data_IF_012685031804
#
_entry.id   IF_012685031804
#
_cell.length_a   1.000
_cell.length_b   1.000
_cell.length_c   1.000
_cell.angle_alpha   90.00
_cell.angle_beta   90.00
_cell.angle_gamma   90.00
#
_symmetry.space_group_name_H-M   'P 1'
#
loop_
_entity.id
_entity.type
_entity.pdbx_description
1 polymer ?
#
# COMPACT_ATOMS: atom_id res chain seq x y z
N UNK A 1 13.11 7.22 -1.37
CA UNK A 1 12.90 6.11 -1.47
C UNK A 1 11.72 5.05 -1.67
N UNK A 2 10.81 5.51 -0.92
CA UNK A 2 9.50 4.40 -1.36
C UNK A 2 8.88 4.60 -2.85
N UNK A 3 8.87 6.14 -3.20
CA UNK A 3 8.28 6.25 -4.68
C UNK A 3 9.26 5.73 -5.55
N UNK A 4 10.39 6.06 -5.32
CA UNK A 4 11.92 5.51 -6.29
C UNK A 4 11.53 3.81 -6.35
N UNK A 5 11.53 3.47 -5.53
CA UNK A 5 11.24 1.93 -5.08
C UNK A 5 10.15 1.21 -6.02
N UNK A 6 8.45 1.84 -5.89
CA UNK A 6 7.53 1.72 -6.25
C UNK A 6 7.63 1.98 -7.61
N UNK A 7 8.37 3.27 -8.57
CA UNK A 7 8.24 3.50 -9.57
C UNK A 7 9.34 2.48 -10.36
N UNK A 8 10.76 1.93 -9.57
CA UNK A 8 11.34 0.65 -10.63
C UNK A 8 10.26 -0.55 -10.41
N UNK A 9 9.60 -0.88 -9.10
CA UNK A 9 8.70 -2.14 -9.31
C UNK A 9 7.36 -2.19 -10.52
N UNK A 10 7.44 -1.19 -10.83
CA UNK A 10 5.91 -0.58 -11.33
C UNK A 10 6.42 0.42 -12.78
N UNK A 11 7.19 0.29 -13.34
CA UNK A 11 6.91 0.49 -14.81
C UNK A 11 7.06 2.40 -14.66
N UNK A 12 7.90 2.62 -14.01
CA UNK A 12 7.57 4.16 -13.87
C UNK A 12 6.45 4.79 -13.49
N UNK A 13 5.34 3.94 -13.10
CA UNK A 13 4.03 4.54 -12.38
C UNK A 13 4.34 5.18 -11.05
N UNK A 14 3.32 6.15 -10.98
CA UNK A 14 3.50 6.71 -9.79
C UNK A 14 2.39 6.87 -8.58
N UNK A 15 2.87 6.48 -7.41
CA UNK A 15 1.36 6.12 -6.75
C UNK A 15 0.86 7.29 -6.23
N UNK A 16 -0.72 7.42 -6.09
CA UNK A 16 -1.52 8.31 -5.65
C UNK A 16 -1.00 8.86 -4.48
N UNK A 17 -1.03 10.02 -4.32
CA UNK A 17 -0.91 10.81 -2.79
C UNK A 17 -1.25 10.14 -1.88
N UNK A 18 -2.62 9.45 -2.07
CA UNK A 18 -3.61 9.13 -0.90
C UNK A 18 -2.84 8.02 -0.46
N UNK A 19 -2.31 7.14 -1.36
CA UNK A 19 -1.48 5.87 -0.73
C UNK A 19 -0.16 5.93 0.04
N UNK A 20 0.59 6.96 -0.36
CA UNK A 20 1.62 7.78 0.19
C UNK A 20 1.35 7.97 1.62
N UNK A 21 0.10 8.66 1.51
CA UNK A 21 0.06 9.20 3.24
C UNK A 21 -0.68 8.02 4.13
N UNK A 22 -1.32 7.32 3.25
CA UNK A 22 -1.55 6.02 4.11
C UNK A 22 -0.30 4.95 4.61
N UNK A 23 0.46 4.86 3.17
CA UNK A 23 1.90 4.06 3.63
C UNK A 23 2.99 4.98 4.87
N UNK A 24 2.86 5.84 5.00
CA UNK A 24 3.72 6.64 6.21
C UNK A 24 2.88 6.91 7.28
N UNK A 25 1.95 7.01 7.34
CA UNK A 25 0.92 6.61 8.31
C UNK A 25 1.21 5.28 9.30
N UNK A 26 1.14 3.98 8.23
CA UNK A 26 1.41 2.83 9.02
C UNK A 26 2.70 2.71 9.25
N UNK A 27 3.97 3.62 8.11
CA UNK A 27 5.36 3.02 9.02
C UNK A 27 5.25 3.45 10.40
N UNK A 28 4.65 4.75 10.12
CA UNK A 28 4.93 5.23 11.92
C UNK A 28 3.85 4.86 12.68
N UNK A 29 3.61 3.58 12.12
CA UNK A 29 2.56 2.95 13.50
C UNK A 29 1.59 3.91 13.80
N UNK A 30 0.78 4.53 13.51
CA UNK A 30 -0.45 4.86 13.37
C UNK A 30 -1.71 4.80 12.86
N UNK A 31 -2.73 4.39 13.17
CA UNK A 31 -3.75 3.95 12.62
C UNK A 31 -4.77 5.23 12.06
N UNK A 32 -4.98 4.74 10.76
CA UNK A 32 -6.08 5.47 9.77
C UNK A 32 -7.16 4.61 9.48
N UNK A 33 -7.61 5.53 8.72
CA UNK A 33 -9.04 4.86 8.12
C UNK A 33 -9.20 5.44 6.57
N UNK A 34 -9.18 5.03 5.66
CA UNK A 34 -9.54 5.92 3.78
C UNK A 34 -10.70 4.58 3.76
N UNK A 35 -11.67 5.85 2.99
CA UNK A 35 -12.71 5.54 2.14
C UNK A 35 -12.18 6.00 0.49
N UNK A 36 -12.14 5.02 -0.57
CA UNK A 36 -11.63 4.82 -1.71
C UNK A 36 -12.48 3.28 -2.54
N UNK A 37 -12.95 3.63 -3.19
CA UNK A 37 -13.55 3.07 -4.83
C UNK A 37 -12.83 1.64 -5.07
N UNK A 38 -14.28 0.49 -5.73
CA UNK A 38 -13.51 -0.49 -5.95
C UNK A 38 -12.16 -0.20 -7.02
N UNK A 39 -11.06 -0.80 -7.35
CA UNK A 39 -10.17 -0.73 -8.66
C UNK A 39 -9.14 0.15 -7.97
N UNK A 40 -9.42 1.23 -6.68
CA UNK A 40 -8.72 2.34 -6.52
C UNK A 40 -6.95 2.00 -6.46
N UNK A 41 -6.97 0.31 -5.88
CA UNK A 41 -5.53 0.19 -5.47
C UNK A 41 -5.25 -0.09 -4.06
N UNK A 42 -6.08 0.12 -3.39
CA UNK A 42 -5.84 -0.33 -1.65
C UNK A 42 -5.29 -1.01 -1.01
N UNK A 43 -4.79 -2.21 -2.24
CA UNK A 43 -4.19 -3.23 -1.75
C UNK A 43 -2.27 -2.04 -1.34
N UNK A 44 -2.15 -1.50 -2.53
CA UNK A 44 -0.48 -0.70 -2.64
C UNK A 44 0.31 -0.34 -0.74
N UNK A 45 -0.84 0.81 -0.27
CA UNK A 45 -0.45 1.07 0.99
C UNK A 45 0.06 -0.13 2.07
N UNK A 46 -0.45 -1.41 1.80
CA UNK A 46 0.11 -2.13 3.03
C UNK A 46 1.52 -3.02 2.11
N UNK A 47 1.45 -3.11 0.94
CA UNK A 47 2.63 -3.39 0.21
C UNK A 47 4.08 -2.50 -0.26
N UNK A 48 3.67 -1.30 -0.04
CA UNK A 48 4.97 -0.27 -0.26
C UNK A 48 5.75 -0.10 1.32
N UNK A 49 5.14 -0.36 2.42
CA UNK A 49 5.77 -0.10 3.71
C UNK A 49 7.45 -1.45 3.54
N UNK A 50 6.98 -2.53 2.78
CA UNK A 50 8.19 -3.49 2.40
C UNK A 50 9.31 -3.26 1.84
N UNK A 51 8.99 -1.86 1.26
CA UNK A 51 10.27 -1.99 0.01
C UNK A 51 11.45 -1.04 1.20
N UNK A 52 10.76 -0.23 2.15
CA UNK A 52 12.30 0.25 2.91
C UNK A 52 12.28 -0.18 4.47
N UNK A 53 11.38 -1.35 4.48
CA UNK A 53 12.02 -1.97 5.69
C UNK A 53 11.20 -3.77 5.74
N UNK A 54 11.86 -4.24 4.98
CA UNK A 54 12.11 -5.58 4.53
C UNK A 54 11.85 -6.18 5.94
N UNK A 55 11.90 -6.27 7.02
CA UNK A 55 12.04 -7.07 8.54
C UNK A 55 10.41 -6.97 9.05
N UNK A 56 9.48 -6.16 8.22
CA UNK A 56 8.08 -5.52 8.81
C UNK A 56 7.59 -6.46 8.06
N UNK A 57 6.47 -7.07 8.99
CA UNK A 57 5.11 -7.68 9.00
C UNK A 57 3.94 -7.03 8.85
N UNK A 58 2.99 -7.63 7.66
CA UNK A 58 1.69 -6.51 7.45
C UNK A 58 0.48 -7.54 7.52
N UNK A 59 -0.19 -7.59 8.46
CA UNK A 59 -1.21 -8.71 8.58
C UNK A 59 -2.69 -8.20 8.05
N UNK A 60 -3.12 -8.73 6.73
CA UNK A 60 -3.97 -7.93 6.31
C UNK A 60 -5.34 -9.00 6.38
N UNK A 61 -6.11 -8.41 7.03
CA UNK A 61 -7.71 -9.06 7.62
C UNK A 61 -8.79 -8.90 6.71
N UNK A 62 -9.01 -9.79 5.82
CA UNK A 62 -10.23 -9.48 4.31
C UNK A 62 -11.21 -11.14 5.28
N UNK A 63 -12.41 -10.41 4.99
CA UNK A 63 -13.58 -11.34 5.35
C UNK A 63 -14.05 -12.40 3.49
N UNK A 64 -13.02 -12.01 2.90
CA UNK A 64 -13.15 -12.47 1.28
C UNK A 64 -11.74 -13.59 1.24
N UNK A 65 -11.93 -14.89 1.25
CA UNK A 65 -11.12 -15.93 0.74
C UNK A 65 -10.00 -15.64 -0.53
N UNK A 66 -11.57 -14.77 -1.72
CA UNK A 66 -10.52 -14.78 -3.17
C UNK A 66 -11.00 -13.45 -3.26
N UNK A 67 -10.36 -12.09 -3.80
CA UNK A 67 -10.92 -10.88 -4.46
C UNK A 67 -10.46 -10.92 -5.40
N UNK A 68 -11.16 -10.98 -6.50
CA UNK A 68 -11.20 -11.01 -8.06
C UNK A 68 -10.87 -9.64 -8.34
N UNK A 69 -9.39 -9.69 -8.77
CA UNK A 69 -8.52 -8.34 -9.51
C UNK A 69 -8.78 -7.79 -10.64
N UNK A 70 -9.96 -7.38 -10.63
CA UNK A 70 -10.65 -6.74 -12.03
C UNK A 70 -9.84 -5.38 -12.79
#
# INVERSE_FOLDING_TARGET
KIVEEFCAWFNNLVPYDWQLNVTEALMLGLDCSVKVGAGAGKTMPFVMPLFSQPNKHVLIISPLNYCPMT
#
